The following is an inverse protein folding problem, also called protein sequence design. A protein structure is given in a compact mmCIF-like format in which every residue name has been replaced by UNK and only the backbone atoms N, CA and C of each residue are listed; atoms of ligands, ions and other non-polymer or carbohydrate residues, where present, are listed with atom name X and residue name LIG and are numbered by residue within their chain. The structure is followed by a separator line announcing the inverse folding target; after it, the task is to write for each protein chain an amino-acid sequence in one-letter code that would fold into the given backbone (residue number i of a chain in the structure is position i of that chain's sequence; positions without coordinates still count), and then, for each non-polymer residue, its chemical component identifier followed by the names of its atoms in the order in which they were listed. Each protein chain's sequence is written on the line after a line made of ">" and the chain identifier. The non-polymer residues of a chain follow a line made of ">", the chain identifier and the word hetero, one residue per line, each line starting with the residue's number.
data_IF_209601327212
#
_entry.id   IF_209601327212
#
_cell.length_a   1.000
_cell.length_b   1.000
_cell.length_c   1.000
_cell.angle_alpha   90.00
_cell.angle_beta   90.00
_cell.angle_gamma   90.00
#
_symmetry.space_group_name_H-M   'P 1'
#
loop_
_entity.id
_entity.type
_entity.pdbx_description
1 polymer ?
#
# COMPACT_ATOMS: atom_id res chain seq x y z
N UNK A 1 3.06 -19.32 2.52
CA UNK A 1 4.40 -18.88 1.96
C UNK A 1 4.20 -17.32 0.96
N UNK A 2 5.40 -16.37 1.13
CA UNK A 2 5.22 -15.20 0.84
C UNK A 2 4.77 -15.38 -0.37
N UNK A 3 3.30 -14.50 -0.92
CA UNK A 3 3.49 -13.85 -2.31
C UNK A 3 4.47 -13.26 -3.41
N UNK A 4 5.23 -13.35 -4.00
CA UNK A 4 5.93 -12.71 -4.89
C UNK A 4 4.99 -11.57 -6.08
N UNK A 5 6.20 -10.54 -6.82
CA UNK A 5 5.38 -10.06 -8.02
C UNK A 5 5.64 -11.13 -8.81
N UNK A 6 6.69 -12.05 -9.28
CA UNK A 6 6.94 -12.72 -10.41
C UNK A 6 5.32 -13.96 -10.47
N UNK A 7 4.76 -14.07 -9.06
CA UNK A 7 3.92 -14.91 -8.65
C UNK A 7 2.38 -14.09 -9.59
N UNK A 8 2.41 -12.90 -9.25
CA UNK A 8 1.08 -12.40 -9.95
C UNK A 8 1.42 -12.17 -11.67
N UNK A 9 2.48 -12.17 -12.34
CA UNK A 9 2.59 -11.96 -13.36
C UNK A 9 2.57 -13.07 -14.01
N UNK A 10 2.68 -13.93 -13.45
CA UNK A 10 2.38 -15.61 -13.54
C UNK A 10 0.46 -15.60 -14.22
N UNK A 11 -0.30 -15.17 -13.12
CA UNK A 11 -1.31 -15.04 -13.39
C UNK A 11 -2.31 -14.28 -14.14
N UNK A 12 -1.29 -13.72 -14.85
CA UNK A 12 -1.66 -12.47 -15.79
C UNK A 12 -2.66 -13.35 -17.56
N UNK A 13 -3.70 -13.01 -17.90
CA UNK A 13 -4.66 -13.29 -18.42
C UNK A 13 -4.68 -14.99 -18.53
N UNK A 14 -4.82 -15.27 -17.23
CA UNK A 14 -4.71 -17.42 -16.50
C UNK A 14 -6.14 -17.32 -15.43
N UNK A 15 -5.51 -16.21 -14.66
CA UNK A 15 -6.65 -16.07 -13.38
C UNK A 15 -6.35 -14.30 -13.12
N UNK A 16 -7.76 -14.04 -12.17
CA UNK A 16 -7.93 -12.93 -11.59
C UNK A 16 -7.12 -12.68 -10.32
N UNK A 17 -6.11 -12.13 -10.09
CA UNK A 17 -5.85 -11.19 -8.69
C UNK A 17 -6.79 -10.62 -8.29
N UNK A 18 -6.67 -11.03 -6.59
CA UNK A 18 -7.52 -10.44 -5.56
C UNK A 18 -6.97 -10.16 -4.98
N UNK A 19 -7.00 -7.97 -4.80
CA UNK A 19 -6.76 -6.89 -4.48
C UNK A 19 -7.58 -6.63 -3.13
N UNK A 20 -7.55 -6.25 -2.17
CA UNK A 20 -8.34 -6.17 -0.68
C UNK A 20 -7.42 -4.99 -0.05
N UNK A 21 -8.73 -4.04 1.05
CA UNK A 21 -7.84 -3.32 1.65
C UNK A 21 -7.90 -3.53 2.99
N UNK A 22 -6.90 -3.18 3.80
CA UNK A 22 -7.13 -3.46 5.30
C UNK A 22 -6.45 -2.11 5.74
N UNK A 23 -6.56 -1.70 7.05
CA UNK A 23 -6.16 -0.66 7.51
C UNK A 23 -5.44 -0.67 8.71
N UNK A 24 -5.37 -2.27 9.70
CA UNK A 24 -5.05 -2.74 10.79
C UNK A 24 -4.94 -4.34 11.05
N UNK A 25 -3.91 -4.73 11.64
CA UNK A 25 -3.59 -5.86 11.31
C UNK A 25 -4.31 -7.27 11.81
N UNK A 26 -5.58 -6.62 12.47
CA UNK A 26 -6.61 -8.11 12.57
C UNK A 26 -7.17 -8.21 11.12
N UNK A 27 -7.69 -7.01 10.36
CA UNK A 27 -7.69 -6.97 9.04
C UNK A 27 -7.08 -7.99 8.23
N UNK A 28 -5.86 -7.13 8.07
CA UNK A 28 -5.14 -7.66 7.36
C UNK A 28 -4.85 -9.33 8.10
N UNK A 29 -4.53 -9.91 9.01
CA UNK A 29 -4.87 -11.39 9.54
C UNK A 29 -5.65 -11.70 8.39
N UNK A 30 -6.73 -11.75 8.58
CA UNK A 30 -8.25 -12.45 8.43
C UNK A 30 -8.18 -12.35 6.49
N UNK A 31 -7.69 -10.93 5.93
CA UNK A 31 -7.72 -10.97 4.49
C UNK A 31 -6.51 -12.28 3.66
N UNK A 32 -5.48 -12.35 4.66
CA UNK A 32 -4.45 -12.55 4.06
C UNK A 32 -4.09 -14.06 3.36
N UNK A 33 -5.22 -14.33 3.92
CA UNK A 33 -5.89 -15.95 2.86
C UNK A 33 -6.36 -15.89 2.10
N UNK A 34 -7.05 -14.45 1.69
CA UNK A 34 -8.14 -14.54 0.77
C UNK A 34 -7.75 -13.55 -0.36
N UNK A 35 -6.81 -13.36 -0.70
CA UNK A 35 -6.18 -12.27 -1.93
C UNK A 35 -4.84 -12.24 -2.30
N UNK A 36 -4.31 -11.72 -3.11
CA UNK A 36 -3.12 -11.66 -3.55
C UNK A 36 -2.33 -10.40 -3.29
N UNK A 37 -2.56 -9.23 -3.17
CA UNK A 37 -2.21 -8.30 -2.92
C UNK A 37 -3.33 -7.81 -1.23
N UNK A 38 -2.48 -6.72 -0.22
CA UNK A 38 -3.57 -6.21 0.61
C UNK A 38 -2.59 -4.50 0.57
N UNK A 39 -3.55 -3.82 -0.05
CA UNK A 39 -3.63 -2.21 -0.37
C UNK A 39 -3.66 -1.68 1.16
N UNK A 40 -3.12 -0.29 1.35
CA UNK A 40 -3.22 0.22 2.63
C UNK A 40 -3.54 1.78 1.47
N UNK A 41 -4.95 2.21 1.74
CA UNK A 41 -5.04 2.61 1.20
C UNK A 41 -5.42 4.35 1.90
N UNK A 42 -4.98 5.82 0.98
CA UNK A 42 -5.26 6.81 2.02
C UNK A 42 -6.63 6.80 2.43
N UNK A 43 -8.09 6.31 1.93
CA UNK A 43 -9.02 6.24 2.14
C UNK A 43 -9.49 6.01 3.47
N UNK A 44 -8.27 5.89 4.22
CA UNK A 44 -8.53 5.46 5.87
C UNK A 44 -8.87 6.71 6.18
N UNK A 45 -8.45 7.96 5.72
CA UNK A 45 -9.07 8.95 6.64
C UNK A 45 -10.66 8.76 6.52
N UNK A 46 -10.97 8.82 5.76
CA UNK A 46 -12.18 8.79 5.88
C UNK A 46 -13.17 8.23 6.63
N UNK A 47 -12.50 6.71 6.51
CA UNK A 47 -13.36 5.70 6.91
C UNK A 47 -12.98 5.54 8.37
N UNK A 48 -11.64 5.62 8.65
CA UNK A 48 -11.51 5.92 10.05
C UNK A 48 -11.41 6.86 10.83
N UNK A 49 -10.97 8.30 10.13
CA UNK A 49 -11.07 9.29 10.93
C UNK A 49 -12.10 10.66 10.87
N UNK A 50 -12.58 9.74 9.98
CA UNK A 50 -13.85 10.68 9.25
C UNK A 50 -13.19 12.05 8.75
N UNK A 51 -12.07 12.10 8.03
CA UNK A 51 -11.63 13.11 7.17
C UNK A 51 -12.54 13.60 5.97
N UNK A 52 -12.50 14.96 5.63
CA UNK A 52 -13.26 15.13 4.37
C UNK A 52 -12.97 14.71 3.18
N UNK A 53 -11.45 14.44 3.25
CA UNK A 53 -10.77 14.68 1.98
C UNK A 53 -9.41 13.43 2.57
N UNK A 54 -9.23 12.79 1.26
CA UNK A 54 -7.74 12.09 1.05
C UNK A 54 -6.49 12.72 1.98
N UNK A 55 -6.26 14.12 1.33
CA UNK A 55 -5.67 15.31 1.37
C UNK A 55 -5.36 15.13 3.41
N UNK A 56 -6.56 15.36 4.16
CA UNK A 56 -5.92 14.88 5.27
C UNK A 56 -5.24 14.04 6.16
N UNK A 57 -4.33 13.35 5.39
CA UNK A 57 -3.93 11.80 6.02
C UNK A 57 -2.46 12.56 5.27
N UNK A 58 -1.93 12.34 6.63
CA UNK A 58 -0.40 12.32 6.50
C UNK A 58 0.19 11.15 6.54
N UNK A 59 1.64 11.53 5.91
CA UNK A 59 2.64 10.44 5.82
C UNK A 59 3.34 9.44 7.18
N UNK A 60 3.08 10.21 7.87
CA UNK A 60 3.13 9.77 9.40
C UNK A 60 2.18 8.86 9.66
N UNK A 61 0.63 9.27 9.64
CA UNK A 61 -0.67 7.84 9.67
C UNK A 61 -0.47 7.32 8.71
N UNK A 62 -0.19 7.30 7.51
CA UNK A 62 0.13 6.07 6.72
C UNK A 62 1.16 4.97 6.86
N UNK A 63 2.30 5.45 7.51
CA UNK A 63 3.38 4.29 8.21
C UNK A 63 2.87 4.10 9.30
N UNK A 64 1.56 4.70 9.64
CA UNK A 64 1.44 3.99 11.50
C UNK A 64 0.64 2.95 11.09
N UNK A 65 -0.26 3.26 10.48
CA UNK A 65 -1.03 2.33 9.76
C UNK A 65 -0.60 0.70 9.20
N UNK A 66 0.43 1.36 8.18
CA UNK A 66 1.42 0.04 7.47
C UNK A 66 1.84 -0.88 8.55
N UNK A 67 2.58 -0.26 9.53
CA UNK A 67 3.26 -0.88 10.03
C UNK A 67 2.45 -2.19 10.53
N UNK A 68 0.84 -1.80 10.98
CA UNK A 68 0.03 -2.61 11.93
C UNK A 68 -0.32 -3.57 11.00
N UNK A 69 -0.82 -2.96 9.24
CA UNK A 69 -1.37 -4.24 8.35
C UNK A 69 0.07 -5.15 8.20
N UNK A 70 0.84 -4.59 8.21
CA UNK A 70 2.33 -5.60 8.18
C UNK A 70 2.57 -6.70 8.76
N UNK A 71 2.68 -6.52 9.99
CA UNK A 71 2.37 -7.30 11.73
C UNK A 71 1.59 -8.62 11.29
N UNK A 72 -0.31 -8.24 10.30
CA UNK A 72 -1.08 -9.32 9.86
C UNK A 72 -0.57 -9.98 8.82
N UNK A 73 0.41 -9.86 7.50
CA UNK A 73 0.35 -10.29 6.38
C UNK A 73 1.88 -11.49 6.68
N UNK A 74 1.21 -12.16 6.14
CA UNK A 74 2.31 -13.39 5.70
C UNK A 74 2.58 -13.83 4.01
N UNK A 75 1.25 -13.63 3.36
CA UNK A 75 1.24 -14.55 1.94
C UNK A 75 0.93 -13.41 1.21
N UNK A 76 0.51 -12.06 1.33
CA UNK A 76 0.27 -11.81 -0.23
C UNK A 76 1.29 -10.53 -0.03
N UNK A 77 1.00 -9.28 -0.99
CA UNK A 77 1.71 -8.38 -0.96
C UNK A 77 0.93 -7.47 -0.55
N UNK A 78 2.31 -6.89 0.10
CA UNK A 78 1.31 -5.43 0.53
C UNK A 78 1.75 -4.34 -0.23
N UNK A 79 1.01 -3.19 -0.46
CA UNK A 79 1.16 -1.91 -1.35
C UNK A 79 0.81 -1.29 -0.08
N UNK A 80 1.32 0.06 -0.61
CA UNK A 80 1.11 1.46 0.53
C UNK A 80 0.99 2.74 -0.57
N UNK A 81 -0.60 3.26 -0.55
CA UNK A 81 -0.52 4.62 -0.83
C UNK A 81 0.30 5.72 -0.47
N UNK A 82 0.93 6.92 -1.51
CA UNK A 82 1.43 7.54 -1.20
C UNK A 82 0.75 8.55 -0.46
N UNK A 83 0.88 9.64 0.27
CA UNK A 83 -0.29 10.95 0.80
C UNK A 83 -0.05 11.53 -0.14
N UNK A 84 -0.98 12.73 0.07
CA UNK A 84 -0.88 14.80 -0.33
C UNK A 84 0.41 14.90 0.42
N UNK A 85 0.84 15.80 -1.42
CA UNK A 85 2.44 15.91 -0.88
C UNK A 85 3.22 15.55 -0.65
N UNK A 86 3.90 14.45 -1.06
CA UNK A 86 4.62 13.55 -0.78
C UNK A 86 4.94 13.01 -2.25
N UNK A 87 4.50 13.27 -3.41
CA UNK A 87 5.12 12.81 -4.28
C UNK A 87 4.84 14.36 -5.55
N UNK A 88 5.45 15.37 -4.70
CA UNK A 88 5.28 16.00 -5.89
C UNK A 88 6.37 17.08 -7.33
N UNK A 89 7.10 15.96 -7.17
CA UNK A 89 7.96 15.80 -8.22
C UNK A 89 8.87 14.28 -7.58
N UNK A 90 9.42 14.32 -8.97
CA UNK A 90 9.58 12.45 -9.15
C UNK A 90 10.79 12.39 -7.78
N UNK A 91 11.76 13.41 -7.75
CA UNK A 91 12.85 13.13 -6.35
C UNK A 91 12.44 12.91 -5.22
N UNK A 92 11.18 13.88 -4.96
CA UNK A 92 10.56 13.99 -3.76
C UNK A 92 9.92 12.43 -3.52
N UNK A 93 9.24 12.01 -4.79
CA UNK A 93 8.24 10.64 -4.70
C UNK A 93 9.06 9.72 -4.70
N UNK A 94 10.62 9.66 -5.21
CA UNK A 94 11.63 8.53 -5.05
C UNK A 94 11.76 8.36 -3.61
N UNK A 95 11.92 10.17 -2.85
CA UNK A 95 12.37 9.65 -1.31
C UNK A 95 11.54 9.28 -0.62
N UNK A 96 10.22 9.62 -0.85
CA UNK A 96 9.09 8.99 0.12
C UNK A 96 8.89 7.54 -0.05
N UNK A 97 8.95 7.30 -1.07
CA UNK A 97 8.62 5.75 -1.39
C UNK A 97 9.64 4.92 -0.68
N UNK A 98 10.83 5.15 -0.84
CA UNK A 98 11.92 4.59 0.34
C UNK A 98 11.51 4.98 1.42
N UNK A 99 11.56 5.96 2.01
CA UNK A 99 11.18 5.58 3.28
C UNK A 99 9.67 4.91 3.95
N UNK A 100 8.68 5.15 3.04
CA UNK A 100 7.83 4.43 3.57
C UNK A 100 7.91 2.65 3.70
N UNK A 101 8.87 1.93 2.26
CA UNK A 101 9.00 0.79 2.07
C UNK A 101 10.10 0.78 2.89
N UNK A 102 10.81 1.28 3.68
CA UNK A 102 12.14 1.20 4.59
C UNK A 102 11.77 0.59 6.17
N UNK A 103 10.65 1.56 6.49
CA UNK A 103 9.67 1.88 7.91
C UNK A 103 8.55 0.88 7.76
N UNK A 104 7.82 0.37 6.71
CA UNK A 104 7.02 -0.60 7.00
C UNK A 104 7.07 -1.75 6.05
N UNK A 105 8.21 -2.02 5.58
CA UNK A 105 8.25 -3.05 4.94
C UNK A 105 7.39 -3.44 3.89
N UNK A 106 6.93 -2.32 2.92
CA UNK A 106 5.78 -2.98 2.10
C UNK A 106 6.62 -3.72 0.68
N UNK A 107 5.87 -4.13 -0.57
CA UNK A 107 6.69 -4.45 -1.27
C UNK A 107 6.47 -3.37 -2.37
N UNK A 108 5.45 -2.39 -2.66
CA UNK A 108 5.50 -1.19 -3.07
C UNK A 108 4.42 -0.10 -2.79
N UNK A 109 4.95 0.98 -3.51
CA UNK A 109 4.35 2.33 -3.23
C UNK A 109 3.85 2.83 -4.28
N UNK A 110 2.49 3.24 -4.00
CA UNK A 110 1.72 3.58 -5.21
C UNK A 110 1.33 5.21 -5.06
N UNK A 111 1.69 6.07 -6.11
CA UNK A 111 1.16 7.26 -6.05
C UNK A 111 0.56 7.86 -7.08
N UNK A 112 -0.35 8.57 -6.80
CA UNK A 112 -1.97 9.22 -8.04
C UNK A 112 -1.54 10.62 -8.45
N UNK A 113 -0.31 11.07 -9.05
CA UNK A 113 -0.07 11.91 -9.51
C UNK A 113 -0.51 11.97 -10.91
N UNK A 114 -0.09 13.20 -11.23
CA UNK A 114 -0.21 13.34 -13.71
C UNK A 114 1.29 12.74 -13.44
N UNK A 115 2.33 12.57 -12.77
CA UNK A 115 3.66 12.65 -13.16
C UNK A 115 3.41 10.79 -13.55
N UNK A 116 4.17 10.42 -14.97
CA UNK A 116 4.43 9.19 -14.93
C UNK A 116 5.76 9.12 -14.38
N UNK A 117 5.69 8.51 -13.11
CA UNK A 117 6.93 8.22 -12.37
C UNK A 117 6.51 6.41 -12.66
N UNK A 118 8.01 5.93 -13.21
CA UNK A 118 7.45 4.85 -13.25
C UNK A 118 7.31 4.04 -11.85
N UNK A 119 6.17 3.08 -12.47
CA UNK A 119 6.42 2.20 -10.52
C UNK A 119 7.08 0.99 -10.88
N UNK A 120 8.03 1.62 -9.41
CA UNK A 120 9.58 0.86 -9.38
C UNK A 120 8.61 -0.02 -8.03
N UNK A 121 7.92 -0.81 -8.40
CA UNK A 121 7.59 -1.83 -7.39
C UNK A 121 8.13 -2.21 -7.19
#
# INVERSE_FOLDING_TARGET
>A
MKKKISDLIKKKNKQKIVSLTAYSKNVASILDNHCDIILVGDSLGSVLYNYKSTREVTLNTMIEHSKSVRMGIKKSLMIVDMTHNTYRNPKEALKNAKLIMKKTKCDGAVSYTHLTLPTTG
#
